data_IF_679142228809
#
_entry.id   IF_679142228809
#
_cell.length_a   1.000
_cell.length_b   1.000
_cell.length_c   1.000
_cell.angle_alpha   90.00
_cell.angle_beta   90.00
_cell.angle_gamma   90.00
#
_symmetry.space_group_name_H-M   'P 1'
#
loop_
_entity.id
_entity.type
_entity.pdbx_description
1 polymer ?
#
# COMPACT_ATOMS: atom_id res chain seq x y z
N UNK A 1 9.71 9.77 -22.93
CA UNK A 1 9.37 9.76 -21.66
C UNK A 1 10.99 8.63 -20.79
N UNK A 2 12.16 9.59 -20.46
CA UNK A 2 13.14 8.49 -20.22
C UNK A 2 12.27 8.04 -19.09
N UNK A 3 12.70 6.27 -19.60
CA UNK A 3 12.35 5.34 -18.17
C UNK A 3 14.08 5.89 -17.61
N UNK A 4 14.18 6.39 -16.79
CA UNK A 4 15.22 6.69 -16.22
C UNK A 4 15.13 5.05 -15.18
N UNK A 5 15.64 4.32 -15.15
CA UNK A 5 16.03 3.20 -14.23
C UNK A 5 17.33 3.67 -13.45
N UNK A 6 17.53 4.34 -13.48
CA UNK A 6 18.53 5.20 -12.03
C UNK A 6 17.98 6.73 -12.09
N UNK A 7 18.73 6.69 -10.80
CA UNK A 7 18.59 8.11 -10.16
C UNK A 7 20.00 8.91 -10.73
N UNK A 8 19.93 10.22 -10.34
CA UNK A 8 20.59 10.98 -10.78
C UNK A 8 22.07 10.59 -10.28
N UNK A 9 22.46 10.00 -9.28
CA UNK A 9 23.88 9.70 -8.19
C UNK A 9 23.55 7.88 -8.94
N UNK A 10 23.31 7.60 -10.05
CA UNK A 10 22.98 6.23 -10.54
C UNK A 10 23.16 4.80 -9.35
N UNK A 11 21.70 5.12 -8.81
CA UNK A 11 21.37 4.12 -7.92
C UNK A 11 20.14 3.48 -8.98
N UNK A 12 19.74 2.42 -8.87
CA UNK A 12 19.20 1.33 -9.62
C UNK A 12 17.39 2.11 -9.00
N UNK A 13 16.97 2.57 -9.51
CA UNK A 13 15.33 3.60 -9.02
C UNK A 13 14.51 2.56 -7.92
N UNK A 14 14.25 1.39 -8.33
CA UNK A 14 13.28 -0.14 -7.97
C UNK A 14 14.00 -0.76 -6.44
N UNK A 15 15.72 -0.30 -6.33
CA UNK A 15 16.51 -0.49 -4.86
C UNK A 15 15.87 0.77 -4.10
N UNK A 16 16.14 2.06 -5.03
CA UNK A 16 16.17 3.07 -4.05
C UNK A 16 14.45 3.52 -3.34
N UNK A 17 13.32 2.94 -4.21
CA UNK A 17 12.24 2.93 -3.65
C UNK A 17 11.93 1.91 -2.52
N UNK A 18 12.24 0.98 -2.76
CA UNK A 18 12.59 -0.63 -1.62
C UNK A 18 13.32 0.13 -0.80
N UNK A 19 14.41 0.67 -0.19
CA UNK A 19 15.16 1.16 0.53
C UNK A 19 14.52 2.30 1.07
N UNK A 20 14.18 2.73 0.57
CA UNK A 20 13.42 4.38 0.62
C UNK A 20 11.98 3.66 2.36
N UNK A 21 10.91 2.60 1.58
CA UNK A 21 10.02 1.86 2.44
C UNK A 21 10.24 1.34 3.45
N UNK A 22 11.51 0.43 3.42
CA UNK A 22 12.15 0.09 4.86
C UNK A 22 12.82 0.33 5.21
N UNK A 23 13.51 2.19 5.12
CA UNK A 23 13.92 2.60 6.24
C UNK A 23 12.79 3.34 7.17
N UNK A 24 11.46 3.67 6.34
CA UNK A 24 10.85 4.35 7.31
C UNK A 24 10.38 3.63 8.25
N UNK A 25 10.03 2.26 7.63
CA UNK A 25 9.25 1.44 8.20
C UNK A 25 9.85 0.23 9.09
N UNK A 26 11.38 0.94 9.21
CA UNK A 26 12.35 0.58 10.52
C UNK A 26 12.77 1.76 11.25
N UNK A 27 11.94 3.14 11.10
CA UNK A 27 12.06 4.19 11.80
C UNK A 27 13.80 4.87 11.56
N UNK A 28 14.23 4.48 10.78
CA UNK A 28 15.88 5.27 10.01
C UNK A 28 15.48 6.25 9.62
N UNK A 29 15.40 7.42 10.24
CA UNK A 29 15.07 8.58 9.29
C UNK A 29 15.98 9.49 9.01
N UNK A 30 17.42 9.15 9.13
CA UNK A 30 18.36 9.52 8.07
C UNK A 30 18.86 8.68 7.33
N UNK A 31 18.55 7.37 6.85
CA UNK A 31 18.33 6.50 5.33
C UNK A 31 17.20 6.55 4.80
N UNK A 32 16.30 7.23 5.61
CA UNK A 32 14.86 7.39 4.48
C UNK A 32 14.97 8.75 4.12
N UNK A 33 15.74 9.84 4.29
CA UNK A 33 15.44 11.31 4.03
C UNK A 33 16.85 10.99 2.97
N UNK A 34 18.17 10.06 3.03
CA UNK A 34 18.99 9.81 2.05
C UNK A 34 18.24 9.22 0.83
N UNK A 35 17.42 8.16 0.97
CA UNK A 35 16.56 7.69 -0.58
C UNK A 35 15.76 8.11 -0.89
N UNK A 36 14.78 9.29 -0.02
CA UNK A 36 14.41 10.28 -0.15
C UNK A 36 14.43 11.16 -1.28
N UNK A 37 15.60 11.71 -0.71
CA UNK A 37 16.50 12.85 -1.46
C UNK A 37 17.36 12.52 -3.15
N UNK A 38 17.34 11.04 -2.59
CA UNK A 38 18.01 10.65 -4.14
C UNK A 38 16.58 10.60 -5.15
N UNK A 39 15.47 9.97 -5.14
CA UNK A 39 14.32 10.18 -6.09
C UNK A 39 13.84 11.10 -6.00
N UNK A 40 13.71 12.86 -5.09
CA UNK A 40 13.36 13.56 -5.15
C UNK A 40 14.14 14.65 -6.50
N UNK A 41 15.68 14.63 -6.02
CA UNK A 41 16.46 15.04 -6.43
C UNK A 41 16.69 14.53 -8.45
N UNK A 42 16.36 13.41 -8.48
CA UNK A 42 16.61 13.22 -9.88
C UNK A 42 15.15 12.56 -10.62
N UNK A 43 13.92 14.12 -10.00
CA UNK A 43 12.41 14.34 -10.49
C UNK A 43 11.47 13.04 -10.48
N UNK A 44 12.11 12.08 -9.43
CA UNK A 44 10.69 10.85 -8.74
C UNK A 44 10.06 11.45 -7.99
N UNK A 45 9.74 12.30 -7.48
CA UNK A 45 8.99 12.90 -6.51
C UNK A 45 7.51 12.44 -6.67
N UNK A 46 6.92 12.59 -7.60
CA UNK A 46 5.84 11.91 -7.15
C UNK A 46 5.82 10.73 -7.42
N UNK A 47 6.66 9.89 -7.68
CA UNK A 47 6.55 8.43 -7.49
C UNK A 47 7.11 8.04 -5.55
N UNK A 48 8.12 9.10 -5.44
CA UNK A 48 8.50 9.24 -3.60
C UNK A 48 6.73 8.97 -3.01
N UNK A 49 6.26 10.14 -3.07
CA UNK A 49 5.03 10.74 -2.51
C UNK A 49 4.07 9.18 -3.08
N UNK A 50 3.66 8.39 -3.90
CA UNK A 50 2.98 7.22 -3.87
C UNK A 50 3.20 6.29 -3.31
N UNK A 51 5.22 6.18 -2.97
CA UNK A 51 5.34 5.15 -2.08
C UNK A 51 5.27 5.53 -0.58
N UNK A 52 4.89 6.85 -0.32
CA UNK A 52 4.64 7.26 1.11
C UNK A 52 3.28 7.31 1.26
N UNK A 53 2.63 7.26 0.32
CA UNK A 53 0.60 6.52 0.83
C UNK A 53 0.87 5.60 0.97
N UNK A 54 1.18 4.44 -0.29
CA UNK A 54 1.52 3.02 0.48
C UNK A 54 1.93 2.94 2.01
N UNK A 55 3.13 3.39 2.44
CA UNK A 55 3.82 2.97 3.15
C UNK A 55 2.29 3.68 4.46
N UNK A 56 1.75 4.50 4.24
CA UNK A 56 0.93 4.93 5.36
C UNK A 56 -0.13 3.87 5.42
N UNK A 57 -0.73 3.07 4.39
CA UNK A 57 -1.66 1.97 4.63
C UNK A 57 -0.91 0.56 4.88
N UNK A 58 0.22 0.60 4.30
CA UNK A 58 1.00 -1.12 4.64
C UNK A 58 2.08 -1.15 6.30
N UNK A 59 2.27 -0.01 6.60
CA UNK A 59 3.94 0.01 7.11
C UNK A 59 3.18 0.59 9.07
N UNK A 60 2.50 1.97 8.84
CA UNK A 60 1.76 2.16 9.47
C UNK A 60 0.43 2.37 9.96
N UNK A 61 -0.32 2.10 9.59
CA UNK A 61 -1.73 1.54 9.17
C UNK A 61 -2.79 2.02 10.71
N UNK A 62 -3.13 1.39 11.15
CA UNK A 62 -3.67 1.29 12.66
C UNK A 62 -2.84 1.87 13.76
N UNK A 63 -1.71 2.06 13.03
CA UNK A 63 -1.15 2.45 14.64
C UNK A 63 -1.20 3.73 14.58
N UNK A 64 -1.21 4.78 13.79
CA UNK A 64 -1.35 6.22 13.49
C UNK A 64 -1.76 6.86 12.54
N UNK A 65 -3.01 6.14 12.63
CA UNK A 65 -4.18 6.21 11.02
C UNK A 65 -4.17 7.97 10.74
N UNK A 66 -4.32 8.53 11.63
CA UNK A 66 -4.44 10.30 11.60
C UNK A 66 -3.05 11.11 10.59
N UNK A 67 -2.52 10.35 10.01
CA UNK A 67 -1.30 10.46 9.18
C UNK A 67 -1.66 10.57 8.16
N UNK A 68 -2.28 9.81 7.35
CA UNK A 68 -2.85 9.75 6.42
C UNK A 68 -3.19 11.38 5.62
N UNK A 69 -4.16 11.96 6.74
CA UNK A 69 -4.18 13.31 6.20
C UNK A 69 -3.61 14.47 6.14
N UNK A 70 -2.38 13.90 7.18
CA UNK A 70 -1.21 15.56 7.56
C UNK A 70 -0.53 15.17 6.27
N UNK A 71 -0.22 13.59 5.88
CA UNK A 71 0.31 13.80 4.41
C UNK A 71 0.09 13.92 3.51
N UNK A 72 -1.64 13.58 3.07
CA UNK A 72 -1.88 14.35 1.85
C UNK A 72 -2.26 15.85 1.89
N UNK A 73 -2.18 16.95 3.48
CA UNK A 73 -2.03 18.17 3.28
C UNK A 73 -0.23 18.71 2.91
N UNK A 74 0.83 17.73 3.12
CA UNK A 74 1.98 18.03 3.15
C UNK A 74 2.24 18.05 1.29
N UNK A 75 1.58 16.50 1.09
CA UNK A 75 1.55 16.55 -0.80
C UNK A 75 0.84 17.48 -1.29
N UNK A 76 -0.25 17.99 -1.23
CA UNK A 76 -0.85 19.22 -1.86
C UNK A 76 -0.16 20.40 -1.40
N UNK A 77 0.76 21.16 -0.47
CA UNK A 77 1.70 21.85 -0.33
C UNK A 77 2.49 21.82 -0.92
N UNK A 78 3.06 20.40 -1.28
CA UNK A 78 4.11 19.91 -2.54
C UNK A 78 3.77 20.07 -4.09
N UNK A 79 2.76 19.91 -4.42
CA UNK A 79 2.31 19.89 -5.63
C UNK A 79 2.16 21.61 -6.11
N UNK A 80 1.87 21.98 -5.11
CA UNK A 80 1.36 24.17 -5.06
C UNK A 80 3.04 24.25 -5.28
N UNK A 81 3.59 24.07 -4.41
CA UNK A 81 5.21 24.98 -4.14
C UNK A 81 6.33 24.55 -5.42
N UNK A 82 6.19 23.14 -6.15
CA UNK A 82 6.53 22.92 -7.66
C UNK A 82 5.86 23.45 -8.44
N UNK A 83 4.38 23.60 -8.50
CA UNK A 83 3.81 24.54 -9.44
C UNK A 83 4.20 25.98 -9.77
N UNK A 84 4.99 26.51 -8.90
CA UNK A 84 5.29 27.97 -8.46
C UNK A 84 6.72 27.81 -8.87
N UNK A 85 7.23 26.68 -9.29
CA UNK A 85 8.82 26.76 -8.91
C UNK A 85 9.69 26.77 -7.70
N UNK A 86 8.73 26.74 -6.97
CA UNK A 86 9.66 26.89 -5.09
C UNK A 86 10.18 25.81 -5.15
N UNK A 87 11.06 25.20 -5.77
CA UNK A 87 11.55 23.81 -5.48
C UNK A 87 12.39 23.35 -4.23
N UNK A 88 12.38 24.86 -2.99
CA UNK A 88 13.54 24.13 -1.80
C UNK A 88 12.70 23.97 -0.91
N UNK A 89 11.56 25.04 -1.05
CA UNK A 89 10.03 24.87 -0.47
C UNK A 89 9.39 23.21 -0.76
N UNK A 90 9.25 22.82 -1.78
CA UNK A 90 8.93 21.35 -2.15
C UNK A 90 9.74 20.49 -1.57
N UNK A 91 11.07 20.72 -1.70
CA UNK A 91 11.78 19.42 -0.77
C UNK A 91 11.57 19.77 0.59
N UNK A 92 11.46 21.01 1.72
CA UNK A 92 11.39 21.10 3.06
C UNK A 92 10.32 20.69 3.19
N UNK A 93 8.98 20.03 2.66
CA UNK A 93 7.26 19.72 2.62
C UNK A 93 7.89 18.18 2.42
N UNK A 94 8.79 17.85 1.85
CA UNK A 94 9.31 16.11 1.56
C UNK A 94 9.69 15.81 2.85
N UNK A 95 10.58 16.75 3.74
CA UNK A 95 11.89 16.49 4.26
C UNK A 95 10.66 16.00 5.77
N UNK A 96 9.93 16.97 6.03
CA UNK A 96 8.45 17.04 7.42
C UNK A 96 7.86 15.86 6.77
N UNK A 97 7.48 15.53 5.66
CA UNK A 97 6.73 14.69 5.11
C UNK A 97 7.88 12.80 5.90
N UNK A 98 9.09 13.00 5.38
CA UNK A 98 9.64 11.73 5.50
C UNK A 98 9.89 11.50 7.40
N UNK A 99 10.58 12.37 8.05
CA UNK A 99 10.63 12.76 9.54
C UNK A 99 9.55 12.08 10.30
N UNK A 100 8.26 13.02 10.08
CA UNK A 100 6.72 12.32 10.54
C UNK A 100 6.20 10.72 10.29
N UNK A 101 6.64 10.22 9.07
CA UNK A 101 6.59 8.67 9.18
C UNK A 101 7.62 8.17 9.77
N UNK A 102 8.79 8.41 9.85
CA UNK A 102 9.82 7.86 10.43
C UNK A 102 10.03 7.29 11.90
N UNK A 103 9.18 8.33 12.54
CA UNK A 103 8.83 8.64 13.91
C UNK A 103 7.74 8.05 14.28
N UNK A 104 6.53 7.71 13.52
CA UNK A 104 5.59 7.08 13.67
C UNK A 104 5.66 5.82 14.13
N UNK A 105 4.68 5.48 14.79
CA UNK A 105 4.05 3.72 15.05
C UNK A 105 3.79 3.26 13.74
N UNK A 106 4.53 1.49 14.36
CA UNK A 106 4.01 0.89 13.06
C UNK A 106 3.62 -0.31 13.34
N UNK A 107 2.46 -0.56 12.65
CA UNK A 107 1.78 -1.69 12.04
C UNK A 107 1.32 -2.58 10.61
N UNK A 108 1.77 -3.57 10.70
CA UNK A 108 1.52 -4.22 9.33
C UNK A 108 0.12 -5.21 9.24
N UNK A 109 -0.73 -4.93 10.08
CA UNK A 109 -2.08 -5.87 10.19
C UNK A 109 -2.90 -5.68 8.98
N UNK A 110 -3.19 -4.51 8.58
CA UNK A 110 -4.29 -4.28 7.44
C UNK A 110 -3.55 -4.71 6.19
N UNK A 111 -2.15 -4.80 6.04
CA UNK A 111 -1.14 -5.30 4.98
C UNK A 111 -1.78 -6.82 5.12
N UNK A 112 -1.30 -7.76 6.24
CA UNK A 112 -0.97 -9.18 6.13
C UNK A 112 -2.56 -9.98 6.32
N UNK A 113 -3.79 -9.08 6.56
CA UNK A 113 -5.45 -9.19 6.92
C UNK A 113 -5.56 -9.73 5.65
N UNK A 114 -5.21 -8.75 4.88
CA UNK A 114 -5.37 -8.41 2.90
C UNK A 114 -5.01 -9.69 2.15
N UNK A 115 -3.73 -9.83 2.90
CA UNK A 115 -3.16 -11.29 2.12
C UNK A 115 -3.57 -12.73 2.54
N UNK A 116 -3.93 -12.44 4.12
CA UNK A 116 -4.62 -13.52 4.76
C UNK A 116 -6.24 -13.92 3.67
N UNK A 117 -6.84 -12.90 3.73
CA UNK A 117 -8.43 -13.16 2.99
C UNK A 117 -8.44 -13.05 1.74
N UNK A 118 -7.02 -12.95 0.73
CA UNK A 118 -6.92 -13.09 -0.34
C UNK A 118 -6.92 -14.82 -0.63
N UNK A 119 -6.23 -15.40 0.40
CA UNK A 119 -6.74 -17.14 0.62
C UNK A 119 -7.95 -17.26 0.57
N UNK A 120 -8.77 -16.98 0.82
CA UNK A 120 -10.13 -17.72 1.08
C UNK A 120 -11.08 -17.82 -0.32
N UNK A 121 -11.90 -18.57 -0.33
CA UNK A 121 -12.80 -18.89 -1.42
C UNK A 121 -14.15 -18.97 -1.01
N UNK A 122 -14.39 -18.70 0.33
CA UNK A 122 -15.73 -18.61 1.20
C UNK A 122 -15.30 -17.86 2.50
N UNK A 123 -16.58 -16.83 2.80
CA UNK A 123 -16.61 -16.27 3.87
C UNK A 123 -16.08 -17.09 5.43
N UNK A 124 -15.25 -16.17 5.83
CA UNK A 124 -13.89 -16.88 6.94
C UNK A 124 -14.96 -17.12 8.08
N UNK A 125 -16.06 -16.52 8.16
CA UNK A 125 -17.21 -17.04 9.24
C UNK A 125 -18.72 -17.03 8.63
N UNK A 126 -19.09 -17.64 9.21
CA UNK A 126 -20.81 -18.09 9.06
C UNK A 126 -21.33 -17.00 9.01
N UNK A 127 -22.30 -16.48 7.87
CA UNK A 127 -22.65 -15.31 7.84
C UNK A 127 -24.17 -15.11 7.81
N UNK A 128 -24.74 -17.00 7.49
CA UNK A 128 -26.57 -16.71 7.39
C UNK A 128 -26.99 -16.46 8.57
N UNK A 129 -26.21 -15.91 9.39
CA UNK A 129 -26.79 -16.05 10.81
C UNK A 129 -26.53 -14.17 11.45
N UNK A 130 -26.07 -13.72 10.67
CA UNK A 130 -26.27 -12.24 9.88
C UNK A 130 -27.64 -11.24 10.88
N UNK A 131 -27.87 -10.63 11.55
CA UNK A 131 -29.11 -9.59 11.28
C UNK A 131 -28.86 -8.62 10.03
N UNK A 132 -30.26 -8.35 9.54
CA UNK A 132 -30.91 -7.58 7.98
C UNK A 132 -29.18 -6.33 8.85
N UNK A 133 -28.53 -5.72 8.11
CA UNK A 133 -27.99 -4.87 8.20
C UNK A 133 -29.17 -3.48 8.22
N UNK A 134 -28.44 -2.64 9.20
CA UNK A 134 -29.20 -1.36 9.30
C UNK A 134 -29.19 -0.45 7.76
N UNK A 135 -27.66 -0.87 7.30
CA UNK A 135 -27.78 -0.21 5.82
C UNK A 135 -28.27 -0.59 4.92
N UNK A 136 -29.24 -1.22 5.21
CA UNK A 136 -30.21 -2.40 3.84
C UNK A 136 -30.79 -1.03 3.22
N UNK A 137 -31.16 -0.19 3.86
CA UNK A 137 -32.40 0.96 3.09
C UNK A 137 -31.13 1.36 1.67
N UNK A 138 -30.04 2.00 2.75
CA UNK A 138 -29.09 2.78 1.94
C UNK A 138 -28.46 1.89 0.47
N UNK A 139 -28.69 0.46 0.67
CA UNK A 139 -28.16 -0.57 -0.64
C UNK A 139 -28.84 -0.86 -1.72
N UNK A 140 -30.12 -0.95 -0.74
CA UNK A 140 -31.32 -0.95 -1.83
C UNK A 140 -31.68 0.54 -2.57
N UNK A 141 -31.22 1.22 -2.25
CA UNK A 141 -31.14 2.75 -3.09
C UNK A 141 -30.04 3.16 -3.82
N UNK A 142 -29.19 2.17 -4.04
CA UNK A 142 -27.38 2.29 -4.23
C UNK A 142 -27.73 1.60 -5.36
N UNK A 143 -28.48 0.03 -5.62
CA UNK A 143 -27.95 -0.67 -6.57
C UNK A 143 -29.92 -1.52 -6.89
N UNK A 144 -29.93 -1.20 -7.94
CA UNK A 144 -31.02 -1.57 -9.02
C UNK A 144 -31.32 -2.80 -8.66
N UNK A 145 -31.95 -3.81 -8.35
CA UNK A 145 -32.43 -5.17 -8.03
C UNK A 145 -31.73 -6.35 -9.10
N UNK A 146 -31.75 -5.24 -10.29
CA UNK A 146 -31.16 -5.84 -11.48
C UNK A 146 -30.05 -6.08 -12.01
N UNK A 147 -28.53 -5.42 -10.98
CA UNK A 147 -26.95 -5.63 -11.45
C UNK A 147 -26.48 -7.25 -10.57
N UNK A 148 -26.29 -7.96 -12.16
CA UNK A 148 -25.73 -9.09 -12.24
C UNK A 148 -26.65 -10.85 -11.96
N UNK A 149 -27.16 -10.74 -13.57
CA UNK A 149 -28.41 -12.21 -13.21
C UNK A 149 -27.83 -13.21 -13.99
N UNK A 150 -26.55 -13.40 -14.04
CA UNK A 150 -25.73 -14.51 -14.88
C UNK A 150 -24.83 -15.46 -13.36
N UNK A 151 -24.93 -16.37 -13.86
CA UNK A 151 -24.10 -17.27 -12.74
C UNK A 151 -22.44 -17.33 -13.40
N UNK A 152 -21.64 -16.29 -13.72
CA UNK A 152 -20.82 -15.90 -14.54
C UNK A 152 -20.17 -14.57 -13.95
N UNK A 153 -20.98 -13.89 -12.99
CA UNK A 153 -20.28 -12.28 -12.71
C UNK A 153 -21.23 -12.33 -10.98
N UNK A 154 -20.27 -11.82 -10.33
CA UNK A 154 -20.81 -11.86 -8.87
C UNK A 154 -21.40 -11.09 -8.69
N UNK A 155 -22.54 -12.04 -7.43
CA UNK A 155 -23.55 -10.85 -7.03
C UNK A 155 -22.95 -10.02 -6.63
N UNK A 156 -22.71 -8.64 -6.65
CA UNK A 156 -22.48 -7.22 -5.73
C UNK A 156 -23.56 -7.12 -4.68
N UNK A 157 -24.71 -7.20 -4.98
CA UNK A 157 -25.95 -7.17 -4.39
C UNK A 157 -25.44 -7.81 -2.83
N UNK A 158 -26.05 -8.72 -2.88
CA UNK A 158 -25.15 -9.87 -1.87
C UNK A 158 -24.41 -9.58 -0.90
N UNK A 159 -23.08 -9.54 -2.12
CA UNK A 159 -21.78 -9.15 -1.05
C UNK A 159 -21.90 -7.93 -0.87
N UNK A 160 -22.32 -7.05 -0.96
CA UNK A 160 -22.67 -5.96 -0.31
C UNK A 160 -23.36 -5.98 1.25
N UNK A 161 -24.27 -6.07 1.12
CA UNK A 161 -25.30 -6.89 2.12
C UNK A 161 -24.79 -7.54 2.65
N UNK A 162 -23.57 -8.48 3.13
CA UNK A 162 -23.23 -8.88 3.72
C UNK A 162 -22.11 -8.03 4.60
N UNK A 163 -21.13 -7.46 3.10
CA UNK A 163 -20.44 -6.55 3.69
C UNK A 163 -20.92 -5.67 4.80
N UNK A 164 -21.73 -4.66 5.05
CA UNK A 164 -22.48 -3.75 5.75
C UNK A 164 -22.75 -4.99 6.50
N UNK A 165 -23.55 -5.79 6.42
CA UNK A 165 -23.59 -6.87 8.05
C UNK A 165 -22.37 -6.90 8.74
N UNK A 166 -21.40 -7.27 8.12
CA UNK A 166 -20.45 -7.54 8.75
C UNK A 166 -19.46 -6.56 9.40
N UNK A 167 -19.60 -5.50 8.62
CA UNK A 167 -19.46 -3.74 9.27
C UNK A 167 -19.64 -3.71 10.65
N UNK A 168 -21.13 -3.91 10.86
CA UNK A 168 -22.13 -3.35 11.32
C UNK A 168 -22.42 -4.22 13.15
N UNK A 169 -21.90 -5.63 12.67
CA UNK A 169 -21.44 -6.84 13.44
C UNK A 169 -20.11 -6.59 13.97
N UNK A 170 -19.07 -5.66 13.65
CA UNK A 170 -17.74 -5.55 14.22
C UNK A 170 -17.12 -6.76 13.24
N UNK A 171 -17.31 -7.91 12.53
CA UNK A 171 -16.32 -9.01 11.63
C UNK A 171 -15.45 -8.55 11.18
N UNK A 172 -14.20 -8.15 11.28
CA UNK A 172 -13.05 -7.95 10.64
C UNK A 172 -13.13 -8.59 9.74
N UNK A 173 -13.02 -10.29 9.49
CA UNK A 173 -12.78 -11.34 8.43
C UNK A 173 -13.31 -10.92 7.74
N UNK A 174 -14.81 -11.29 7.66
CA UNK A 174 -15.91 -11.38 6.79
C UNK A 174 -16.05 -10.05 6.28
N UNK A 175 -15.98 -8.86 6.70
CA UNK A 175 -15.96 -7.42 6.49
C UNK A 175 -14.29 -7.20 5.33
N UNK A 176 -13.26 -7.39 5.73
CA UNK A 176 -12.17 -7.43 4.58
C UNK A 176 -12.19 -8.32 3.66
N UNK A 177 -12.74 -9.96 3.82
CA UNK A 177 -12.86 -10.55 2.92
C UNK A 177 -13.99 -10.13 1.32
N UNK A 178 -15.17 -9.46 2.11
CA UNK A 178 -16.22 -8.94 0.62
C UNK A 178 -15.81 -7.94 0.82
N UNK A 179 -15.07 -6.80 1.43
CA UNK A 179 -14.63 -5.48 0.45
C UNK A 179 -13.56 -5.80 -0.55
N UNK A 180 -12.69 -6.78 -0.17
CA UNK A 180 -11.80 -7.50 -1.30
C UNK A 180 -12.34 -7.98 -2.49
N UNK A 181 -13.33 -8.79 -2.30
CA UNK A 181 -14.22 -9.40 -2.79
C UNK A 181 -14.72 -8.85 -3.80
N UNK A 182 -15.59 -7.28 -3.31
CA UNK A 182 -15.93 -5.90 -4.32
C UNK A 182 -15.28 -5.43 -5.16
N UNK A 183 -13.83 -5.52 -4.51
CA UNK A 183 -12.80 -4.59 -4.95
C UNK A 183 -12.42 -5.56 -5.99
N UNK A 184 -12.38 -6.85 -6.30
CA UNK A 184 -11.95 -7.38 -7.24
C UNK A 184 -13.06 -7.40 -8.62
N UNK A 185 -14.10 -6.94 -8.46
CA UNK A 185 -14.89 -6.57 -9.66
C UNK A 185 -14.98 -4.99 -10.50
N UNK A 186 -14.39 -4.63 -11.79
CA UNK A 186 -14.78 -4.14 -12.74
C UNK A 186 -15.31 -3.97 -13.03
N UNK A 187 -15.15 -3.21 -14.61
CA UNK A 187 -16.22 -2.92 -15.56
C UNK A 187 -17.37 -2.72 -14.99
N UNK A 188 -17.82 -1.76 -13.90
CA UNK A 188 -19.10 -1.22 -13.74
C UNK A 188 -19.24 0.07 -14.34
N UNK A 189 -20.29 0.92 -14.44
CA UNK A 189 -20.46 1.86 -14.68
C UNK A 189 -19.94 3.11 -13.82
N UNK A 190 -19.87 4.19 -14.22
CA UNK A 190 -18.57 5.08 -13.83
C UNK A 190 -19.30 5.76 -12.65
N UNK A 191 -19.06 5.32 -11.21
CA UNK A 191 -19.64 5.37 -9.89
C UNK A 191 -19.38 6.78 -9.24
N UNK A 192 -18.34 7.39 -10.33
CA UNK A 192 -17.49 8.58 -9.21
C UNK A 192 -18.82 9.88 -9.09
N UNK A 193 -19.68 10.29 -9.79
CA UNK A 193 -20.42 11.01 -9.18
C UNK A 193 -21.28 10.93 -7.78
N UNK A 194 -21.33 9.80 -7.80
CA UNK A 194 -22.19 8.81 -6.22
C UNK A 194 -21.51 9.29 -5.34
N UNK A 195 -20.73 9.22 -5.26
CA UNK A 195 -19.66 10.18 -3.87
C UNK A 195 -19.26 11.09 -3.93
N UNK A 196 -18.88 11.56 -5.96
CA UNK A 196 -18.86 13.71 -5.45
C UNK A 196 -20.35 14.27 -4.97
N UNK A 197 -21.32 13.60 -5.41
CA UNK A 197 -23.02 14.26 -4.81
C UNK A 197 -22.83 14.36 -3.41
N UNK A 198 -22.69 12.82 -2.76
CA UNK A 198 -22.70 13.02 -1.49
C UNK A 198 -21.78 13.51 -0.25
N UNK A 199 -20.48 13.70 -0.89
CA UNK A 199 -19.68 14.39 -0.54
C UNK A 199 -19.57 16.14 -0.27
N UNK A 200 -20.39 16.23 -1.34
CA UNK A 200 -20.87 17.78 -2.07
C UNK A 200 -19.16 18.66 -2.76
N UNK A 201 -18.78 17.68 -3.07
CA UNK A 201 -17.29 17.83 -3.49
C UNK A 201 -17.04 17.37 -4.88
N UNK A 202 -16.55 18.10 -5.43
CA UNK A 202 -16.25 18.03 -7.24
C UNK A 202 -14.57 17.43 -7.41
N UNK A 203 -14.27 16.10 -7.33
CA UNK A 203 -12.97 15.69 -7.48
C UNK A 203 -12.00 15.76 -8.34
N UNK A 204 -11.21 16.32 -8.43
CA UNK A 204 -10.47 16.98 -9.81
C UNK A 204 -9.27 15.61 -9.76
N UNK A 205 -8.79 15.51 -10.58
CA UNK A 205 -7.70 13.99 -11.26
C UNK A 205 -7.95 13.21 -10.73
N UNK A 206 -9.24 12.27 -10.70
CA UNK A 206 -9.70 10.84 -10.57
C UNK A 206 -9.46 10.17 -11.75
N UNK A 207 -8.97 8.90 -11.24
CA UNK A 207 -8.66 7.94 -12.50
C UNK A 207 -10.10 6.79 -12.56
N UNK A 208 -10.28 7.08 -13.89
CA UNK A 208 -11.55 6.72 -14.78
C UNK A 208 -11.41 4.88 -14.74
N UNK A 209 -10.46 4.72 -14.18
CA UNK A 209 -9.79 3.21 -14.15
C UNK A 209 -11.06 2.84 -12.92
N UNK A 210 -10.31 3.27 -11.77
CA UNK A 210 -11.14 3.14 -10.54
C UNK A 210 -12.73 3.82 -10.23
N UNK A 211 -12.72 4.73 -11.09
CA UNK A 211 -14.20 5.25 -11.35
C UNK A 211 -15.20 4.03 -11.79
N UNK A 212 -14.70 3.00 -12.43
CA UNK A 212 -15.07 1.57 -12.69
C UNK A 212 -15.22 0.31 -11.83
N UNK A 213 -14.97 0.87 -10.55
CA UNK A 213 -14.50 -0.28 -9.55
C UNK A 213 -15.66 -0.27 -8.78
N UNK A 214 -16.10 -1.81 -8.77
CA UNK A 214 -17.24 -1.66 -7.85
C UNK A 214 -17.26 -1.07 -5.89
N UNK A 215 -15.63 -1.32 -5.57
CA UNK A 215 -15.60 -0.96 -4.43
C UNK A 215 -16.09 0.51 -4.09
N UNK A 216 -16.50 0.94 -5.31
CA UNK A 216 -17.07 2.55 -4.77
C UNK A 216 -18.39 2.69 -4.12
N UNK A 217 -19.02 1.77 -4.10
CA UNK A 217 -20.29 1.40 -3.43
C UNK A 217 -19.83 0.68 -1.58
N UNK A 218 -18.52 0.31 -1.54
CA UNK A 218 -17.73 0.11 -0.36
C UNK A 218 -17.95 1.12 0.26
N UNK A 219 -16.95 2.16 -0.75
CA UNK A 219 -16.57 3.72 -0.57
C UNK A 219 -17.78 4.26 1.06
N UNK A 220 -19.15 4.66 -0.81
CA UNK A 220 -20.13 5.17 -0.02
C UNK A 220 -20.59 4.89 1.41
N UNK A 221 -20.65 3.36 1.33
CA UNK A 221 -21.32 2.60 2.62
C UNK A 221 -20.63 3.02 3.92
N UNK A 222 -19.35 2.90 3.80
CA UNK A 222 -18.28 3.19 4.82
C UNK A 222 -18.47 4.61 5.39
N UNK A 223 -18.55 5.75 3.84
CA UNK A 223 -18.69 6.89 4.44
C UNK A 223 -19.88 7.32 5.16
N UNK A 224 -20.58 7.09 5.14
CA UNK A 224 -21.80 6.70 5.22
C UNK A 224 -22.12 6.45 6.54
N UNK A 225 -21.90 5.50 6.79
CA UNK A 225 -21.55 4.96 8.41
C UNK A 225 -20.99 5.62 9.43
N UNK A 226 -19.88 6.66 8.80
CA UNK A 226 -18.80 7.10 9.24
C UNK A 226 -19.52 8.55 9.81
N UNK A 227 -20.69 8.96 8.93
CA UNK A 227 -20.75 10.06 8.82
C UNK A 227 -20.81 10.98 10.55
N UNK A 228 -21.44 10.53 11.53
CA UNK A 228 -21.38 11.18 12.66
C UNK A 228 -19.48 10.96 13.44
N UNK A 229 -19.02 10.27 13.17
CA UNK A 229 -18.00 10.57 13.43
C UNK A 229 -16.29 11.16 13.16
N UNK A 230 -16.63 12.73 12.91
CA UNK A 230 -16.28 13.47 12.66
C UNK A 230 -14.81 13.22 12.13
N UNK A 231 -13.79 12.92 13.29
CA UNK A 231 -12.28 12.56 13.37
C UNK A 231 -12.02 11.41 12.25
N UNK A 232 -12.97 10.34 12.39
CA UNK A 232 -13.13 8.81 11.36
C UNK A 232 -13.46 9.02 10.35
N UNK A 233 -14.33 9.88 10.16
CA UNK A 233 -15.07 10.56 8.84
C UNK A 233 -13.87 11.19 8.37
N UNK A 234 -13.11 11.86 8.68
CA UNK A 234 -12.16 12.73 7.62
C UNK A 234 -10.68 12.03 7.46
N UNK A 235 -10.43 10.83 8.34
CA UNK A 235 -9.64 10.09 7.86
C UNK A 235 -9.94 8.80 6.89
N UNK A 236 -11.18 8.39 6.78
CA UNK A 236 -12.15 7.53 5.84
C UNK A 236 -12.17 8.38 4.70
N UNK A 237 -12.47 9.29 4.34
CA UNK A 237 -12.76 10.40 3.34
C UNK A 237 -11.36 11.00 2.81
N UNK A 238 -9.98 10.84 3.41
CA UNK A 238 -8.80 11.43 2.81
C UNK A 238 -8.33 9.81 2.08
N UNK A 239 -8.74 8.75 3.08
CA UNK A 239 -8.08 7.28 2.19
C UNK A 239 -8.89 6.95 0.82
N UNK A 240 -10.40 7.64 0.83
CA UNK A 240 -11.27 7.61 -0.36
C UNK A 240 -10.56 8.51 -1.28
N UNK A 241 -10.12 9.63 -0.88
CA UNK A 241 -9.59 10.49 -2.50
C UNK A 241 -8.00 9.84 -2.84
N UNK A 242 -7.19 9.38 -1.45
CA UNK A 242 -6.16 8.53 -2.41
C UNK A 242 -6.75 7.56 -2.98
N UNK A 243 -7.41 6.75 -2.73
CA UNK A 243 -8.14 5.71 -3.84
C UNK A 243 -8.60 6.19 -4.92
N UNK A 244 -9.57 7.16 -4.88
CA UNK A 244 -10.07 7.45 -6.29
C UNK A 244 -9.17 8.22 -6.95
N UNK A 245 -8.12 8.68 -6.74
CA UNK A 245 -7.16 9.81 -7.56
C UNK A 245 -5.63 8.74 -7.87
N UNK A 246 -5.82 7.78 -7.61
CA UNK A 246 -4.90 6.42 -7.64
C UNK A 246 -3.52 6.51 -6.98
N UNK A 247 -3.19 7.18 -6.10
CA UNK A 247 -2.59 7.29 -5.21
C UNK A 247 -2.33 6.61 -4.27
N UNK A 248 -0.99 6.45 -3.77
CA UNK A 248 -0.56 4.80 -2.66
C UNK A 248 -0.70 3.59 -3.38
N UNK A 249 -1.41 2.59 -2.63
CA UNK A 249 -1.89 1.79 -2.71
C UNK A 249 -3.76 1.56 -2.31
N UNK A 250 -4.03 1.51 -3.34
CA UNK A 250 -5.67 1.72 -3.25
C UNK A 250 -6.66 0.76 -2.81
N UNK A 251 -6.31 -1.03 -2.81
CA UNK A 251 -6.81 -1.34 -2.44
C UNK A 251 -6.37 -1.50 -1.05
N UNK A 252 -5.31 -1.40 -0.47
CA UNK A 252 -4.87 -1.37 1.18
C UNK A 252 -5.58 0.48 1.20
N UNK A 253 -6.07 0.94 0.43
CA UNK A 253 -6.93 2.10 1.86
C UNK A 253 -8.06 1.86 1.98
N UNK A 254 -8.57 0.98 0.81
CA UNK A 254 -10.00 0.41 1.54
C UNK A 254 -10.05 -0.64 2.72
N UNK A 255 -9.07 -1.61 2.57
CA UNK A 255 -8.85 -2.67 3.44
C UNK A 255 -8.74 -1.71 4.65
N UNK A 256 -7.67 -0.62 4.87
CA UNK A 256 -7.30 0.30 6.18
C UNK A 256 -9.07 1.00 6.68
N UNK A 257 -9.57 1.05 5.95
CA UNK A 257 -11.16 2.00 6.14
C UNK A 257 -11.75 1.03 6.68
N UNK A 258 -11.97 -0.09 6.48
CA UNK A 258 -12.79 -1.21 6.53
C UNK A 258 -12.43 -1.53 8.36
N UNK A 259 -10.81 -1.92 8.40
CA UNK A 259 -10.23 -1.95 9.82
C UNK A 259 -10.27 -0.50 10.96
N UNK A 260 -10.81 0.54 10.23
CA UNK A 260 -10.80 1.23 11.19
C UNK A 260 -12.14 1.62 11.68
N UNK A 261 -13.01 1.15 10.51
CA UNK A 261 -14.59 1.70 11.38
C UNK A 261 -15.03 0.02 11.82
N UNK A 262 -14.55 -0.79 11.42
CA UNK A 262 -14.23 -2.11 12.57
C UNK A 262 -13.77 -2.10 13.74
N UNK A 263 -12.99 -1.51 13.99
CA UNK A 263 -12.20 -1.12 15.41
C UNK A 263 -12.42 0.06 16.09
N UNK A 264 -13.16 1.11 15.13
CA UNK A 264 -13.68 2.52 15.69
C UNK A 264 -13.27 2.52 17.18
N UNK A 265 -14.01 1.76 18.29
CA UNK A 265 -13.83 2.23 19.54
C UNK A 265 -12.69 1.44 20.48
N UNK A 266 -12.04 1.33 19.74
CA UNK A 266 -10.63 0.76 20.12
C UNK A 266 -9.36 1.38 19.87
N UNK A 267 -9.37 2.10 18.86
CA UNK A 267 -8.57 2.81 17.87
C UNK A 267 -8.16 4.14 18.61
N UNK A 268 -6.71 4.65 18.72
CA UNK A 268 -6.39 5.99 19.10
C UNK A 268 -6.66 7.03 17.83
N UNK A 269 -7.47 7.91 16.96
CA UNK A 269 -7.47 9.11 16.38
C UNK A 269 -6.72 10.11 16.28
N UNK A 270 -6.32 10.59 17.64
CA UNK A 270 -5.15 11.64 17.70
C UNK A 270 -4.56 11.99 17.02
N UNK A 271 -4.57 12.90 15.72
CA UNK A 271 -3.85 13.76 14.84
C UNK A 271 -1.96 13.50 15.43
N UNK A 272 -1.16 13.63 14.95
CA UNK A 272 -0.34 13.14 15.23
C UNK A 272 0.47 15.12 14.92
N UNK A 273 1.17 15.97 15.41
CA UNK A 273 1.40 16.84 14.74
C UNK A 273 2.45 16.80 13.86
N UNK A 274 2.18 17.48 12.68
CA UNK A 274 3.69 18.03 11.56
C UNK A 274 4.94 18.31 12.09
N UNK A 275 6.05 17.92 12.01
CA UNK A 275 7.29 18.24 12.65
C UNK A 275 7.42 19.61 12.21
N UNK A 276 8.28 20.48 13.35
CA UNK A 276 7.55 21.87 12.92
C UNK A 276 8.95 22.74 12.35
N UNK A 277 10.29 22.01 13.33
CA UNK A 277 11.89 22.77 13.06
C UNK A 277 12.50 21.13 12.04
N UNK A 278 13.01 21.13 11.15
CA UNK A 278 13.62 20.79 10.16
C UNK A 278 15.37 21.17 10.42
N UNK A 279 16.23 20.35 11.06
CA UNK A 279 17.45 20.65 11.73
C UNK A 279 18.62 20.52 9.96
N UNK A 280 19.64 21.74 10.53
CA UNK A 280 20.34 21.73 9.17
C UNK A 280 21.12 19.91 8.92
N UNK A 281 21.84 19.37 9.23
CA UNK A 281 22.06 17.88 9.01
C UNK A 281 20.88 17.19 7.89
N UNK A 282 19.87 17.19 8.37
CA UNK A 282 18.67 16.30 7.93
C UNK A 282 18.63 17.22 6.48
N UNK A 283 18.71 18.51 5.85
CA UNK A 283 18.86 19.16 5.03
C UNK A 283 19.61 18.76 4.33
N UNK A 284 21.01 18.94 4.40
CA UNK A 284 22.64 18.72 4.16
C UNK A 284 22.32 17.03 3.29
N UNK A 285 21.29 16.40 4.22
CA UNK A 285 21.39 14.47 3.97
C UNK A 285 20.38 14.54 2.45
N UNK A 286 19.28 15.05 2.65
CA UNK A 286 18.37 14.87 1.53
C UNK A 286 18.43 15.71 0.36
N UNK A 287 19.34 17.18 0.67
CA UNK A 287 19.72 17.95 -1.11
C UNK A 287 20.88 17.72 -1.72
N UNK A 288 21.65 16.83 -0.79
CA UNK A 288 22.93 15.98 -0.97
C UNK A 288 23.86 16.96 -2.19
N UNK A 289 24.42 18.47 -2.02
CA UNK A 289 24.84 19.63 -2.88
C UNK A 289 26.28 19.01 -3.31
N UNK A 290 26.88 17.67 -2.56
CA UNK A 290 27.66 17.52 -3.46
C UNK A 290 28.14 17.84 -4.81
N UNK A 291 28.97 18.81 -5.54
CA UNK A 291 29.82 18.65 -6.96
C UNK A 291 29.92 17.37 -7.30
N UNK A 292 30.67 16.70 -6.99
CA UNK A 292 31.02 15.40 -7.44
C UNK A 292 29.98 14.47 -6.78
N UNK A 293 29.86 13.06 -7.83
CA UNK A 293 29.26 12.10 -7.51
C UNK A 293 29.38 11.19 -6.88
N UNK A 294 30.72 11.11 -5.89
CA UNK A 294 31.17 9.90 -5.58
C UNK A 294 30.64 10.05 -4.05
N UNK A 295 31.16 11.81 -3.45
CA UNK A 295 30.53 11.78 -2.08
C UNK A 295 28.94 11.93 -2.27
N UNK A 296 28.31 12.34 -3.17
CA UNK A 296 26.63 12.58 -3.16
C UNK A 296 26.58 10.85 -2.87
N UNK A 297 27.13 9.87 -2.96
CA UNK A 297 26.74 8.28 -2.99
C UNK A 297 27.11 7.60 -1.70
N UNK A 298 26.60 8.49 -0.61
CA UNK A 298 26.79 8.42 0.29
C UNK A 298 26.49 6.79 1.34
N UNK A 299 25.20 6.20 1.09
CA UNK A 299 24.80 5.04 1.38
C UNK A 299 25.24 3.95 0.23
N UNK A 300 25.35 2.72 0.67
CA UNK A 300 24.69 1.81 0.57
C UNK A 300 23.57 0.76 0.00
N UNK A 301 22.81 0.42 -0.68
CA UNK A 301 21.65 -0.16 -0.71
C UNK A 301 21.63 -1.29 0.30
N UNK A 302 20.83 -1.31 1.31
CA UNK A 302 20.70 -2.14 2.17
C UNK A 302 20.13 -3.41 1.75
N UNK A 303 21.05 -4.27 2.33
CA UNK A 303 20.47 -6.12 2.11
C UNK A 303 18.94 -6.19 2.53
N UNK A 304 18.27 -5.79 3.40
CA UNK A 304 16.95 -5.85 3.47
C UNK A 304 16.24 -5.23 2.69
N UNK A 305 16.53 -4.35 1.54
CA UNK A 305 16.10 -3.96 0.50
C UNK A 305 15.74 -4.87 -0.58
N UNK A 306 16.49 -5.68 -0.49
CA UNK A 306 16.84 -6.50 -1.77
C UNK A 306 15.98 -7.88 -1.94
N UNK A 307 14.70 -7.53 -1.72
CA UNK A 307 13.68 -8.58 -1.85
C UNK A 307 13.39 -8.83 -3.05
N UNK A 308 12.01 -9.97 -2.38
CA UNK A 308 11.16 -9.90 -4.29
C UNK A 308 10.58 -9.03 -5.02
N UNK A 309 11.18 -8.20 -4.49
CA UNK A 309 9.81 -6.23 -5.47
C UNK A 309 11.14 -6.32 -6.33
N UNK A 310 12.64 -6.18 -5.64
CA UNK A 310 13.73 -5.67 -6.81
C UNK A 310 14.20 -6.67 -7.47
N UNK A 311 14.62 -5.92 -8.51
CA UNK A 311 15.59 -6.94 -9.81
C UNK A 311 16.65 -7.87 -8.80
N UNK A 312 17.31 -7.42 -8.40
CA UNK A 312 18.84 -7.72 -6.99
C UNK A 312 18.16 -8.73 -6.49
N UNK A 313 16.91 -8.81 -5.90
CA UNK A 313 16.44 -9.79 -4.38
C UNK A 313 15.47 -10.70 -5.53
N UNK A 314 15.05 -10.53 -7.08
CA UNK A 314 14.56 -11.50 -7.61
C UNK A 314 15.18 -12.26 -8.22
N UNK A 315 16.94 -12.28 -8.60
CA UNK A 315 17.47 -12.80 -9.13
C UNK A 315 17.40 -13.02 -10.93
N UNK A 316 16.56 -11.33 -10.76
CA UNK A 316 15.77 -11.58 -12.74
C UNK A 316 16.64 -10.15 -12.70
N UNK A 317 16.48 -9.92 -14.04
CA UNK A 317 16.93 -8.33 -14.50
C UNK A 317 18.44 -8.51 -15.34
N UNK A 318 18.84 -7.38 -15.98
CA UNK A 318 20.23 -7.23 -16.29
C UNK A 318 21.28 -6.12 -15.28
N UNK A 319 21.21 -6.98 -14.34
CA UNK A 319 22.42 -6.37 -13.11
C UNK A 319 23.78 -6.86 -13.97
N UNK A 320 23.86 -5.83 -14.98
CA UNK A 320 24.79 -5.72 -15.88
C UNK A 320 26.04 -4.90 -15.67
N UNK A 321 26.62 -4.65 -14.82
CA UNK A 321 27.53 -3.56 -14.64
C UNK A 321 27.57 -2.74 -15.79
N UNK A 322 27.57 -3.62 -17.02
CA UNK A 322 27.15 -2.84 -18.71
C UNK A 322 25.94 -1.62 -19.01
N UNK A 323 24.94 -2.15 -17.81
CA UNK A 323 23.64 -1.33 -17.90
C UNK A 323 24.43 -0.12 -16.85
N UNK A 324 24.85 0.09 -15.71
CA UNK A 324 25.74 1.06 -14.87
C UNK A 324 26.68 2.13 -15.70
N UNK A 325 27.64 1.37 -16.59
CA UNK A 325 28.30 1.94 -17.70
C UNK A 325 27.24 3.10 -18.81
N UNK A 326 26.14 2.29 -19.16
CA UNK A 326 25.38 3.39 -20.04
C UNK A 326 24.58 3.69 -19.70
N UNK A 327 24.15 3.84 -18.44
CA UNK A 327 23.31 4.91 -18.01
C UNK A 327 24.13 6.10 -17.54
N UNK A 328 25.53 5.79 -16.97
CA UNK A 328 26.41 6.88 -16.83
C UNK A 328 27.45 7.41 -17.51
N UNK A 329 27.22 6.86 -19.02
CA UNK A 329 27.46 7.45 -20.02
C UNK A 329 26.59 8.68 -21.18
N UNK A 330 25.41 8.57 -20.49
CA UNK A 330 24.50 9.78 -21.21
C UNK A 330 23.87 10.94 -20.19
N UNK A 331 24.96 10.49 -19.00
CA UNK A 331 25.07 11.60 -18.11
C UNK A 331 26.91 12.24 -18.28
N UNK A 332 27.33 11.83 -18.54
CA UNK A 332 28.81 12.25 -19.19
C UNK A 332 29.79 11.91 -17.85
N UNK A 333 29.08 10.89 -17.06
CA UNK A 333 30.13 10.09 -15.74
C UNK A 333 30.59 8.71 -16.43
N UNK A 334 31.88 8.99 -16.20
CA UNK A 334 32.70 7.48 -16.16
C UNK A 334 32.99 6.89 -14.93
N UNK A 335 32.10 5.38 -15.00
CA UNK A 335 32.33 4.57 -13.97
C UNK A 335 33.16 3.44 -14.16
N UNK A 336 34.29 3.53 -14.96
CA UNK A 336 35.17 2.00 -15.76
C UNK A 336 36.28 2.19 -14.77
N UNK A 337 36.78 3.66 -14.29
CA UNK A 337 37.78 3.77 -13.28
C UNK A 337 37.35 3.31 -11.76
N UNK A 338 35.65 3.66 -11.07
CA UNK A 338 35.24 3.59 -9.76
C UNK A 338 35.35 2.02 -9.48
N UNK A 339 35.84 2.33 -7.76
CA UNK A 339 36.12 0.87 -7.11
C UNK A 339 35.23 0.01 -7.16
N UNK A 340 35.07 -1.05 -6.92
CA UNK A 340 34.22 -2.13 -6.93
C UNK A 340 33.56 -1.98 -5.72
N UNK A 341 33.78 -1.54 -4.78
CA UNK A 341 33.16 -1.08 -3.56
C UNK A 341 31.61 0.53 -3.82
N UNK A 342 32.38 0.66 -4.66
CA UNK A 342 31.54 1.62 -4.98
C UNK A 342 30.30 1.12 -6.04
N UNK A 343 30.51 0.49 -7.20
CA UNK A 343 29.63 0.04 -8.11
C UNK A 343 28.72 -0.83 -6.98
N UNK A 344 29.07 -1.90 -5.46
CA UNK A 344 28.52 -2.62 -5.49
C UNK A 344 27.07 -1.90 -4.18
N UNK A 345 27.32 -0.49 -4.09
CA UNK A 345 26.50 0.27 -3.32
C UNK A 345 25.24 0.03 -3.86
N UNK A 346 24.95 -0.27 -5.12
CA UNK A 346 23.83 -0.39 -6.37
C UNK A 346 23.55 -1.92 -7.24
N UNK A 347 24.66 -2.12 -7.67
CA UNK A 347 25.17 -2.79 -8.77
C UNK A 347 25.89 -4.13 -8.13
N UNK A 348 25.93 -4.08 -6.93
CA UNK A 348 26.54 -5.53 -6.59
C UNK A 348 25.94 -6.88 -6.69
N UNK A 349 26.51 -7.86 -6.22
CA UNK A 349 25.44 -9.32 -6.49
C UNK A 349 24.34 -9.56 -6.18
N UNK A 350 23.66 -10.46 -6.92
CA UNK A 350 22.59 -10.68 -6.75
C UNK A 350 21.90 -11.58 -5.79
N UNK A 351 21.06 -11.76 -4.95
CA UNK A 351 20.07 -12.49 -4.05
C UNK A 351 20.15 -13.94 -4.39
N UNK A 352 21.07 -14.76 -3.93
CA UNK A 352 20.86 -16.36 -3.73
C UNK A 352 19.92 -16.66 -2.91
N UNK A 353 18.67 -16.83 -3.40
CA UNK A 353 17.84 -17.46 -2.21
C UNK A 353 17.39 -18.92 -1.89
N UNK A 354 17.00 -19.96 -1.06
CA UNK A 354 16.95 -21.71 -1.01
C UNK A 354 15.71 -21.39 -1.71
N UNK A 355 15.54 -22.85 -2.82
CA UNK A 355 14.18 -22.98 -3.29
C UNK A 355 12.42 -22.99 -2.30
N UNK A 356 13.21 -23.44 -1.16
CA UNK A 356 12.00 -23.26 -0.01
C UNK A 356 13.01 -22.55 1.36
N UNK A 357 11.68 -22.42 2.24
CA UNK A 357 12.79 -22.13 3.52
C UNK A 357 13.19 -23.37 4.49
N UNK A 358 14.67 -23.44 4.68
CA UNK A 358 15.09 -24.06 5.64
C UNK A 358 15.43 -23.52 7.32
N UNK A 359 14.59 -24.29 8.18
CA UNK A 359 14.79 -23.71 9.28
C UNK A 359 16.05 -24.03 9.92
N UNK A 360 16.30 -25.07 10.18
CA UNK A 360 17.99 -25.74 10.51
C UNK A 360 18.96 -24.78 10.06
N UNK A 361 18.97 -24.91 8.48
CA UNK A 361 20.23 -23.90 8.13
C UNK A 361 19.68 -22.24 7.83
N UNK A 362 19.09 -21.87 9.20
CA UNK A 362 18.22 -20.42 8.25
C UNK A 362 18.79 -19.97 6.90
N UNK A 363 18.66 -20.80 6.00
CA UNK A 363 18.34 -20.44 4.75
C UNK A 363 16.99 -19.79 4.00
N UNK A 364 16.85 -18.52 3.60
CA UNK A 364 15.69 -18.05 3.55
C UNK A 364 15.29 -18.31 2.11
N UNK A 365 13.84 -19.12 2.12
CA UNK A 365 13.38 -18.53 0.31
C UNK A 365 12.93 -17.16 0.44
N UNK A 366 12.71 -16.88 -1.07
CA UNK A 366 12.10 -15.17 -1.55
C UNK A 366 10.97 -14.86 -0.68
N UNK A 367 10.46 -15.83 -0.13
CA UNK A 367 8.85 -15.77 0.81
C UNK A 367 9.00 -15.41 1.95
N UNK A 368 10.08 -16.44 2.60
CA UNK A 368 10.46 -16.16 3.78
C UNK A 368 11.65 -15.02 4.16
N UNK A 369 12.15 -14.64 3.84
CA UNK A 369 13.11 -13.05 3.46
C UNK A 369 12.47 -12.01 3.38
N UNK A 370 11.02 -12.39 2.57
CA UNK A 370 10.19 -11.13 2.87
C UNK A 370 9.43 -10.89 3.86
N UNK A 371 9.13 -11.79 4.47
CA UNK A 371 8.13 -11.80 5.85
C UNK A 371 9.30 -11.19 6.80
N UNK A 372 10.26 -12.54 6.82
CA UNK A 372 11.05 -12.54 8.22
C UNK A 372 12.58 -11.20 8.35
N UNK A 373 12.58 -10.88 7.22
CA UNK A 373 13.56 -9.22 7.06
C UNK A 373 13.18 -8.45 6.36
N UNK A 374 12.63 -8.40 5.42
CA UNK A 374 12.23 -6.88 4.60
C UNK A 374 11.20 -6.37 5.01
N UNK A 375 9.75 -7.11 5.76
CA UNK A 375 8.45 -6.86 6.24
C UNK A 375 8.71 -6.07 8.04
N UNK A 376 10.27 -6.98 8.60
CA UNK A 376 10.40 -6.25 10.12
C UNK A 376 9.93 -4.88 10.05
N UNK A 377 9.56 -4.70 11.42
CA UNK A 377 8.97 -3.02 12.28
C UNK A 377 9.73 -3.45 13.16
N UNK A 378 10.23 -2.06 13.57
CA UNK A 378 11.09 -1.55 14.99
C UNK A 378 10.33 -0.64 15.66
N UNK A 379 9.60 -0.01 15.84
CA UNK A 379 8.73 0.68 17.01
C UNK A 379 6.88 0.80 16.44
N UNK A 380 6.59 -0.46 17.67
CA UNK A 380 5.13 -0.62 17.51
C UNK A 380 4.68 0.23 19.10
N UNK A 381 3.48 0.26 19.07
CA UNK A 381 2.19 0.78 19.91
C UNK A 381 2.21 -0.05 20.72
N UNK A 382 1.52 0.16 22.39
CA UNK A 382 1.31 -0.50 23.00
C UNK A 382 -0.37 -0.63 22.70
N UNK A 383 -0.92 -2.05 23.53
CA UNK A 383 -2.29 -2.68 23.03
C UNK A 383 -2.49 -2.77 21.71
N UNK A 384 -4.04 -2.58 21.37
CA UNK A 384 -4.45 -3.14 19.92
C UNK A 384 -4.08 -2.63 18.94
N UNK A 385 -3.67 -1.03 18.59
CA UNK A 385 -2.85 -0.79 17.73
C UNK A 385 -0.78 -0.87 17.22
N UNK A 386 -0.58 -1.53 18.26
CA UNK A 386 0.74 -2.84 17.94
C UNK A 386 0.33 -4.08 17.46
N UNK A 387 -0.78 -4.93 17.77
CA UNK A 387 -0.68 -6.21 17.48
C UNK A 387 -1.35 -6.58 15.84
N UNK A 388 -0.77 -7.47 15.30
CA UNK A 388 -1.27 -8.07 14.42
C UNK A 388 -1.37 -9.50 14.52
N UNK A 389 -2.71 -9.40 14.15
CA UNK A 389 -3.13 -10.96 14.50
C UNK A 389 -3.07 -11.52 13.00
N UNK A 390 -2.60 -11.37 12.36
CA UNK A 390 -2.58 -11.96 10.50
C UNK A 390 -1.57 -11.87 10.26
N UNK A 391 0.04 -11.30 10.84
CA UNK A 391 1.25 -11.84 10.14
C UNK A 391 1.29 -13.36 9.73
N UNK A 392 1.72 -14.23 11.27
CA UNK A 392 1.82 -15.84 11.04
C UNK A 392 1.02 -16.29 10.14
N UNK A 393 -0.35 -16.23 9.83
CA UNK A 393 -1.49 -16.48 8.63
C UNK A 393 -1.17 -16.73 7.43
N UNK A 394 -0.86 -15.17 7.38
CA UNK A 394 -0.26 -14.52 5.71
C UNK A 394 0.80 -14.92 5.70
N UNK A 395 1.98 -15.26 6.35
CA UNK A 395 2.98 -16.25 6.25
C UNK A 395 3.23 -17.67 6.41
N UNK A 396 2.53 -18.43 6.99
CA UNK A 396 2.58 -19.38 6.78
C UNK A 396 1.34 -19.68 5.35
N UNK A 397 0.43 -19.43 5.24
CA UNK A 397 -0.16 -19.49 3.43
C UNK A 397 0.65 -18.95 2.51
N UNK A 398 1.35 -18.07 2.59
CA UNK A 398 2.14 -18.05 1.28
C UNK A 398 3.42 -18.44 1.45
N UNK A 399 3.96 -19.25 2.09
CA UNK A 399 5.09 -20.48 2.42
C UNK A 399 4.17 -21.37 1.67
N UNK A 400 3.44 -21.73 2.02
CA UNK A 400 2.33 -23.07 1.54
C UNK A 400 2.59 -22.76 -0.05
N UNK A 401 2.28 -21.81 -0.21
CA UNK A 401 1.88 -21.22 -1.79
C UNK A 401 3.15 -21.67 -2.89
N UNK A 402 4.36 -20.80 -2.30
CA UNK A 402 5.44 -21.11 -2.49
C UNK A 402 6.00 -22.66 -2.58
N UNK A 403 6.00 -22.91 -1.59
CA UNK A 403 5.95 -24.88 -1.65
C UNK A 403 5.84 -25.84 -2.59
N UNK A 404 4.26 -25.41 -2.68
CA UNK A 404 3.37 -25.62 -4.06
C UNK A 404 3.66 -25.68 -5.20
N UNK A 405 3.77 -24.10 -5.52
CA UNK A 405 3.61 -23.33 -6.60
C UNK A 405 4.93 -22.86 -7.40
N UNK A 406 6.12 -22.40 -6.35
CA UNK A 406 7.14 -21.88 -6.81
C UNK A 406 6.63 -20.61 -6.31
N UNK A 407 7.99 -19.27 -5.50
CA UNK A 407 7.74 -18.10 -5.54
C UNK A 407 6.97 -17.09 -6.30
N UNK A 408 6.90 -17.27 -7.76
CA UNK A 408 6.11 -16.95 -9.08
C UNK A 408 4.54 -16.64 -8.86
N UNK A 409 4.30 -17.58 -8.04
CA UNK A 409 2.74 -18.12 -7.97
C UNK A 409 2.39 -17.41 -6.28
N UNK A 410 3.16 -16.92 -5.55
CA UNK A 410 3.09 -16.71 -4.39
C UNK A 410 2.88 -15.03 -4.10
N UNK A 411 1.63 -14.46 -5.21
CA UNK A 411 1.66 -12.96 -5.56
C UNK A 411 0.24 -12.61 -5.22
N UNK A 412 -0.58 -12.07 -5.14
CA UNK A 412 -1.75 -12.10 -4.35
C UNK A 412 -2.29 -11.72 -5.99
N UNK A 413 -2.24 -11.47 -7.21
CA UNK A 413 -2.86 -11.38 -8.36
C UNK A 413 -3.19 -13.12 -8.67
N UNK A 414 -1.46 -13.88 -8.73
CA UNK A 414 -1.61 -14.36 -8.83
C UNK A 414 -3.00 -15.63 -8.03
N UNK A 415 -2.75 -15.75 -7.04
CA UNK A 415 -3.43 -16.20 -5.97
C UNK A 415 -5.23 -15.63 -5.92
N UNK A 416 -5.55 -14.42 -6.62
CA UNK A 416 -7.00 -14.44 -6.50
C UNK A 416 -7.26 -14.72 -8.16
N UNK A 417 -6.31 -14.38 -9.26
CA UNK A 417 -7.08 -15.57 -10.43
C UNK A 417 -7.20 -16.74 -10.69
N UNK A 418 -6.53 -17.35 -9.31
CA UNK A 418 -6.47 -18.65 -9.37
C UNK A 418 -8.37 -19.15 -8.39
N UNK A 419 -8.17 -18.30 -7.76
CA UNK A 419 -9.10 -18.48 -6.37
C UNK A 419 -10.35 -17.92 -7.44
N UNK A 420 -10.63 -17.11 -8.29
CA UNK A 420 -11.76 -16.23 -9.26
C UNK A 420 -12.84 -17.64 -9.36
N UNK A 421 -12.71 -18.13 -10.05
CA UNK A 421 -13.53 -19.56 -10.32
C UNK A 421 -14.61 -19.94 -9.10
N UNK A 422 -13.67 -20.38 -7.81
CA UNK A 422 -14.39 -21.01 -6.91
C UNK A 422 -14.77 -19.79 -6.39
N UNK A 423 -14.77 -18.73 -6.01
CA UNK A 423 -15.33 -17.90 -5.51
C UNK A 423 -16.91 -17.67 -6.43
N UNK A 424 -17.10 -17.51 -7.31
CA UNK A 424 -18.00 -17.69 -8.13
C UNK A 424 -18.86 -18.96 -8.12
N UNK A 425 -18.16 -20.02 -7.91
CA UNK A 425 -19.04 -20.95 -7.64
C UNK A 425 -19.57 -21.29 -6.36
N UNK A 426 -19.06 -20.24 -4.92
CA UNK A 426 -19.06 -20.52 -3.80
C UNK A 426 -20.44 -19.70 -3.47
N UNK A 427 -20.86 -18.74 -4.38
CA UNK A 427 -21.60 -17.49 -4.37
C UNK A 427 -23.00 -17.82 -3.77
N UNK A 428 -23.35 -18.61 -3.55
CA UNK A 428 -24.50 -19.34 -3.05
C UNK A 428 -24.57 -19.21 -1.62
N UNK A 429 -23.31 -19.16 -0.99
CA UNK A 429 -23.04 -18.97 0.69
C UNK A 429 -23.29 -18.27 1.23
N UNK A 430 -23.85 -17.04 0.51
CA UNK A 430 -23.36 -15.35 0.88
C UNK A 430 -25.32 -14.55 0.06
N UNK A 431 -24.85 -15.33 -1.02
CA UNK A 431 -26.87 -14.83 -1.33
C UNK A 431 -28.04 -14.86 -0.83
N UNK A 432 -28.27 -13.65 -0.65
CA UNK A 432 -29.69 -13.22 0.45
C UNK A 432 -30.82 -13.43 -0.58
N UNK A 433 -31.31 -14.25 -0.44
CA UNK A 433 -32.79 -14.73 -0.87
C UNK A 433 -33.65 -13.57 -0.99
N UNK A 434 -34.10 -12.83 -2.58
CA UNK A 434 -35.00 -11.53 -2.30
C UNK A 434 -36.32 -12.44 -2.37
N UNK A 435 -37.07 -12.12 -1.37
CA UNK A 435 -38.33 -12.83 -1.38
C UNK A 435 -39.23 -12.91 -2.56
N UNK A 436 -39.59 -14.07 -2.85
CA UNK A 436 -40.14 -14.63 -4.15
C UNK A 436 -41.42 -13.20 -4.16
N UNK A 437 -41.00 -12.52 -5.29
CA UNK A 437 -42.24 -11.28 -5.93
C UNK A 437 -43.48 -12.29 -5.30
N UNK A 438 -44.40 -11.76 -4.28
CA UNK A 438 -46.04 -11.96 -4.19
C UNK A 438 -46.55 -11.36 -4.70
#
# INVERSE_FOLDING_TARGET
MISLQHTNNLYKYDEVISALQKSIRRCQATEALFWAGELENSHYGKAMYNRLFTIIAEDISIAEPALCVNLYKLYNQWLIDRKNKAYDKAKYISIKAIIMLSHAYKNRMVNHGLLYVTSFITPPNPVQSYPKPISLALIDKLLPPTLFKDNNTLDIKSALIQFAAALEQKDELNALFFGNLINTQWHCEDNRRLLETYLQTKIVGSSKKLGQNASLYSWYLILSLAKEKKVLYEIIKTLYFLYVKDLGATRLNLALAIVLWVRQDKIDFTTCSIPQNVTAHYKEIYFNEFTDILPRRQLEVPDYALDKHTCRGKGSGSNNIHLLHQQAAKRNIDTRQWAASEIQKSHGDYKHFAAYYDETLKKHSRISHFFDVAAVITKRREGMQGIDNYAEKARTYYLAIERKYGYRQAKSTQIEAKNSPLLLQNQHLWQVLQPANR
#
